data_IF_183749741798
#
_entry.id   IF_183749741798
#
_cell.length_a   1.000
_cell.length_b   1.000
_cell.length_c   1.000
_cell.angle_alpha   90.00
_cell.angle_beta   90.00
_cell.angle_gamma   90.00
#
_symmetry.space_group_name_H-M   'P 1'
#
loop_
_entity.id
_entity.type
_entity.pdbx_description
1 polymer ?
#
# COMPACT_ATOMS: atom_id res chain seq x y z
N UNK A 1 -33.21 0.93 -13.32
CA UNK A 1 -33.57 0.55 -12.11
C UNK A 1 -32.91 2.04 -11.93
N UNK A 2 -33.64 3.15 -10.67
CA UNK A 2 -32.85 4.22 -10.14
C UNK A 2 -32.09 3.65 -9.06
N UNK A 3 -31.83 2.57 -8.37
CA UNK A 3 -31.18 1.93 -7.51
C UNK A 3 -29.55 1.66 -7.80
N UNK A 4 -30.18 1.36 -9.27
CA UNK A 4 -28.17 0.66 -9.86
C UNK A 4 -27.70 1.86 -10.32
N UNK A 5 -27.67 3.03 -10.46
CA UNK A 5 -26.41 4.16 -11.06
C UNK A 5 -26.72 5.79 -10.95
N UNK A 6 -27.91 5.97 -10.52
CA UNK A 6 -27.81 7.73 -10.57
C UNK A 6 -28.11 8.40 -9.29
N UNK A 7 -27.82 7.74 -8.06
CA UNK A 7 -27.88 8.83 -7.05
C UNK A 7 -26.17 9.02 -6.45
N UNK A 8 -26.09 10.34 -5.99
CA UNK A 8 -24.34 10.35 -5.50
C UNK A 8 -24.54 10.80 -4.04
N UNK A 9 -23.34 10.72 -3.06
CA UNK A 9 -23.31 10.88 -2.24
C UNK A 9 -21.76 12.20 -1.80
N UNK A 10 -22.74 13.57 -1.39
CA UNK A 10 -21.42 13.99 -1.73
C UNK A 10 -21.16 14.40 -0.18
N UNK A 11 -19.86 14.94 0.32
CA UNK A 11 -19.62 15.13 1.77
C UNK A 11 -19.01 16.88 1.95
N UNK A 12 -19.56 17.50 2.05
CA UNK A 12 -19.26 19.22 2.56
C UNK A 12 -18.79 19.59 3.86
N UNK A 13 -17.37 20.24 3.80
CA UNK A 13 -17.19 20.59 4.75
C UNK A 13 -16.57 22.17 4.95
N UNK A 14 -16.84 23.11 6.03
CA UNK A 14 -16.31 24.62 5.79
C UNK A 14 -15.23 24.83 7.00
N UNK A 15 -14.71 25.78 7.11
CA UNK A 15 -14.08 26.56 8.24
C UNK A 15 -14.11 26.75 9.70
N UNK A 16 -15.42 26.68 10.05
CA UNK A 16 -16.29 26.87 11.12
C UNK A 16 -16.17 25.62 11.90
N UNK A 17 -16.26 24.17 11.15
CA UNK A 17 -15.99 23.29 11.64
C UNK A 17 -17.46 22.71 11.64
N UNK A 18 -17.86 22.94 10.64
CA UNK A 18 -19.71 22.12 10.07
C UNK A 18 -19.26 21.51 8.70
N UNK A 19 -19.61 19.93 8.96
CA UNK A 19 -19.75 19.03 8.29
C UNK A 19 -20.86 18.49 8.08
N UNK A 20 -20.83 18.50 6.49
CA UNK A 20 -22.49 17.44 5.82
C UNK A 20 -22.66 16.64 5.10
N UNK A 21 -23.51 15.68 5.05
CA UNK A 21 -23.67 14.70 3.96
C UNK A 21 -25.05 14.58 3.48
N UNK A 22 -24.41 15.34 2.07
CA UNK A 22 -25.64 15.26 1.02
C UNK A 22 -25.83 14.46 -0.43
N UNK A 23 -27.01 13.68 -0.08
CA UNK A 23 -27.48 12.46 -0.44
C UNK A 23 -28.15 13.19 -2.15
N UNK A 24 -28.09 13.02 -2.98
CA UNK A 24 -28.83 13.45 -4.08
C UNK A 24 -28.79 12.52 -5.00
N UNK A 25 -30.46 11.64 -5.94
CA UNK A 25 -30.89 11.10 -6.93
C UNK A 25 -31.95 11.74 -7.93
N UNK A 26 -31.61 11.09 -9.42
CA UNK A 26 -33.13 11.84 -9.65
C UNK A 26 -34.16 11.18 -9.28
N UNK A 27 -35.07 12.38 -9.80
CA UNK A 27 -36.54 12.61 -9.40
C UNK A 27 -37.27 10.12 -10.41
N UNK A 28 -38.33 10.59 -10.00
CA UNK A 28 -38.90 9.14 -11.26
C UNK A 28 -39.38 9.71 -11.95
N UNK A 29 -39.27 11.07 -12.27
CA UNK A 29 -39.82 11.85 -13.81
C UNK A 29 -38.82 11.89 -14.73
N UNK A 30 -37.15 12.08 -14.01
CA UNK A 30 -36.14 11.76 -14.97
C UNK A 30 -36.17 13.26 -15.04
N UNK A 31 -36.83 14.47 -14.94
CA UNK A 31 -36.88 15.72 -15.24
C UNK A 31 -36.33 16.68 -13.52
N UNK A 32 -35.96 16.12 -12.80
CA UNK A 32 -35.50 16.52 -11.34
C UNK A 32 -35.01 15.72 -10.53
N UNK A 33 -34.54 16.24 -9.25
CA UNK A 33 -33.73 15.38 -7.82
C UNK A 33 -34.31 15.37 -6.74
N UNK A 34 -34.20 14.47 -5.96
CA UNK A 34 -34.64 14.23 -4.71
C UNK A 34 -33.18 14.12 -4.01
N UNK A 35 -33.22 14.91 -3.09
CA UNK A 35 -32.01 15.06 -2.18
C UNK A 35 -32.45 15.10 -0.74
N UNK A 36 -31.13 14.84 0.56
CA UNK A 36 -31.33 15.17 1.80
C UNK A 36 -29.76 15.36 2.03
N UNK A 37 -29.56 16.53 3.09
CA UNK A 37 -28.57 16.65 3.77
C UNK A 37 -29.28 15.98 5.40
N UNK A 38 -27.63 15.82 6.26
CA UNK A 38 -27.26 15.79 7.36
C UNK A 38 -26.18 16.40 8.02
N UNK A 39 -26.18 17.38 8.86
CA UNK A 39 -25.14 17.62 9.67
C UNK A 39 -24.31 16.31 10.05
N UNK A 40 -23.30 16.24 10.33
CA UNK A 40 -22.07 15.51 11.03
C UNK A 40 -22.39 16.63 12.45
N UNK A 41 -22.43 15.74 13.26
CA UNK A 41 -21.90 16.29 14.67
C UNK A 41 -20.56 16.52 14.88
N UNK A 42 -20.19 17.44 15.78
CA UNK A 42 -18.71 17.98 16.17
C UNK A 42 -17.74 16.72 16.63
N UNK A 43 -18.76 16.10 17.40
CA UNK A 43 -17.98 14.41 17.55
C UNK A 43 -17.70 13.24 17.07
N UNK A 44 -18.68 13.17 15.97
CA UNK A 44 -18.72 12.34 14.88
C UNK A 44 -18.13 12.44 13.68
N UNK A 45 -17.52 10.83 13.13
CA UNK A 45 -17.50 10.06 12.23
C UNK A 45 -18.22 9.84 10.99
N UNK A 46 -18.43 10.11 9.78
CA UNK A 46 -19.21 9.57 8.69
C UNK A 46 -18.31 8.37 8.23
N UNK A 47 -18.56 7.64 7.43
CA UNK A 47 -17.74 6.92 6.41
C UNK A 47 -18.80 6.43 5.62
N UNK A 48 -18.60 7.06 4.19
CA UNK A 48 -19.40 6.69 3.24
C UNK A 48 -19.03 5.87 2.17
N UNK A 49 -19.55 4.35 2.17
CA UNK A 49 -19.39 3.24 1.10
C UNK A 49 -20.48 3.72 -0.43
N UNK A 50 -20.39 2.72 -1.20
CA UNK A 50 -21.28 3.04 -2.36
C UNK A 50 -22.61 2.84 -2.37
N UNK A 51 -23.20 2.86 -0.58
CA UNK A 51 -24.39 3.00 -0.39
C UNK A 51 -24.70 4.50 0.33
N UNK A 52 -26.26 4.42 0.66
CA UNK A 52 -26.46 5.32 1.47
C UNK A 52 -26.26 4.73 3.36
N UNK A 53 -25.54 6.10 4.21
CA UNK A 53 -25.23 5.65 5.22
C UNK A 53 -25.76 6.79 6.28
N UNK A 54 -27.01 7.34 5.82
CA UNK A 54 -27.91 7.60 6.98
C UNK A 54 -28.84 7.06 7.51
N UNK A 55 -28.31 6.53 8.99
CA UNK A 55 -29.24 4.97 9.08
C UNK A 55 -30.34 5.91 10.03
N UNK A 56 -30.00 6.87 11.03
CA UNK A 56 -31.21 7.72 12.14
C UNK A 56 -31.47 8.78 11.71
N UNK A 57 -32.35 8.96 11.78
CA UNK A 57 -33.30 10.50 11.22
C UNK A 57 -34.14 10.63 12.48
N UNK A 58 -33.82 11.83 13.46
CA UNK A 58 -34.75 12.00 14.48
C UNK A 58 -35.41 13.32 13.75
N UNK A 59 -36.71 13.19 13.50
CA UNK A 59 -37.50 14.25 12.50
C UNK A 59 -37.88 15.42 13.54
N UNK A 60 -37.78 15.12 15.15
CA UNK A 60 -38.06 16.39 16.23
C UNK A 60 -37.07 16.85 16.12
N UNK A 61 -36.13 16.68 15.63
CA UNK A 61 -34.82 17.39 16.02
C UNK A 61 -34.94 18.32 14.96
N UNK A 62 -35.67 19.37 15.01
CA UNK A 62 -35.40 19.95 13.29
C UNK A 62 -34.23 20.74 12.95
N UNK A 63 -33.09 20.94 14.05
CA UNK A 63 -31.70 21.60 14.30
C UNK A 63 -31.17 20.69 12.95
N UNK A 64 -30.93 19.15 13.49
CA UNK A 64 -30.07 18.21 12.64
C UNK A 64 -30.59 17.19 11.78
N UNK A 65 -32.28 17.06 11.66
CA UNK A 65 -32.79 16.68 10.55
C UNK A 65 -34.14 16.54 9.68
N UNK A 66 -34.50 16.33 8.60
CA UNK A 66 -35.79 16.69 7.59
C UNK A 66 -36.46 15.34 7.37
N UNK A 67 -37.21 15.05 6.89
CA UNK A 67 -37.69 13.69 6.48
C UNK A 67 -38.84 13.47 6.72
N UNK A 68 -39.53 12.23 6.08
CA UNK A 68 -40.65 11.44 5.68
C UNK A 68 -41.47 11.42 7.41
N UNK A 69 -42.25 11.41 7.64
CA UNK A 69 -43.36 10.95 8.47
C UNK A 69 -43.81 9.98 8.72
N UNK A 70 -43.96 8.57 7.84
CA UNK A 70 -43.86 7.58 7.99
C UNK A 70 -43.06 6.68 7.82
N UNK A 71 -41.24 6.76 8.30
CA UNK A 71 -39.89 6.13 7.95
C UNK A 71 -39.92 5.32 9.00
N UNK A 72 -40.56 5.22 9.87
CA UNK A 72 -40.54 4.51 11.76
C UNK A 72 -41.24 3.36 11.16
N UNK A 73 -42.33 3.93 10.87
CA UNK A 73 -43.46 2.91 10.40
C UNK A 73 -43.18 1.68 9.14
N UNK A 74 -41.82 1.97 8.71
CA UNK A 74 -41.86 1.26 7.38
C UNK A 74 -40.30 0.44 7.92
N UNK A 75 -39.67 1.57 8.81
CA UNK A 75 -38.51 0.26 9.01
C UNK A 75 -38.74 -1.00 10.00
N UNK A 76 -39.74 -0.42 11.09
CA UNK A 76 -40.28 -1.65 11.92
C UNK A 76 -41.08 -2.87 10.73
N UNK A 77 -41.77 -2.49 9.88
CA UNK A 77 -42.87 -3.49 8.97
C UNK A 77 -41.90 -4.41 8.58
N UNK A 78 -40.69 -4.15 7.96
CA UNK A 78 -39.41 -4.44 7.17
C UNK A 78 -38.62 -5.20 8.05
N UNK A 79 -38.68 -5.12 9.41
CA UNK A 79 -37.74 -5.97 10.27
C UNK A 79 -36.16 -4.84 10.21
N UNK A 80 -35.92 -3.80 9.81
CA UNK A 80 -34.72 -3.50 10.16
C UNK A 80 -34.37 -2.98 11.45
N UNK A 81 -35.00 -2.69 12.25
CA UNK A 81 -35.07 -2.34 13.84
C UNK A 81 -36.21 -2.77 14.49
N UNK A 82 -35.85 -2.91 15.48
CA UNK A 82 -36.95 -3.48 16.33
C UNK A 82 -36.44 -2.12 18.10
N UNK A 83 -37.80 -1.53 18.25
CA UNK A 83 -37.45 -0.68 19.34
C UNK A 83 -37.49 -1.56 20.76
N UNK A 84 -37.19 -2.76 20.75
CA UNK A 84 -37.04 -2.97 22.23
C UNK A 84 -35.28 -3.37 22.28
N UNK A 85 -34.93 -3.28 21.05
CA UNK A 85 -33.26 -3.41 21.16
C UNK A 85 -32.35 -2.18 21.54
N UNK A 86 -33.31 -1.26 21.57
CA UNK A 86 -32.68 0.48 22.66
C UNK A 86 -32.92 1.15 21.29
N UNK A 87 -32.50 2.38 21.60
CA UNK A 87 -32.07 3.54 20.64
C UNK A 87 -31.04 3.06 19.80
N UNK A 88 -31.10 3.31 18.32
CA UNK A 88 -30.14 3.06 17.20
C UNK A 88 -28.92 3.60 17.46
N UNK A 89 -27.38 2.93 16.92
CA UNK A 89 -26.55 4.00 17.91
C UNK A 89 -25.18 3.21 16.96
N UNK A 90 -24.48 4.00 16.35
CA UNK A 90 -23.03 3.18 15.66
C UNK A 90 -21.63 4.56 16.11
N UNK A 91 -21.26 5.07 16.87
CA UNK A 91 -20.32 5.54 17.26
C UNK A 91 -18.79 5.14 17.87
N UNK A 92 -17.71 5.67 17.46
CA UNK A 92 -16.16 5.62 17.69
C UNK A 92 -16.24 6.65 18.81
N UNK A 93 -15.30 6.58 19.76
CA UNK A 93 -14.77 7.44 21.05
C UNK A 93 -13.69 8.04 20.77
N UNK A 94 -12.80 8.45 20.20
CA UNK A 94 -11.83 8.99 19.81
C UNK A 94 -11.42 10.32 18.85
N UNK A 95 -10.93 11.45 18.99
CA UNK A 95 -10.59 12.45 17.77
C UNK A 95 -9.40 11.94 16.53
N UNK A 96 -10.11 11.80 15.55
CA UNK A 96 -8.90 11.64 14.30
C UNK A 96 -8.65 12.62 14.15
N UNK A 97 -7.22 12.07 13.54
CA UNK A 97 -6.29 12.86 12.79
C UNK A 97 -6.55 12.37 11.19
N UNK A 98 -5.78 12.97 9.89
CA UNK A 98 -6.19 12.67 9.03
C UNK A 98 -5.04 11.73 8.49
N UNK A 99 -3.86 11.27 9.10
CA UNK A 99 -3.15 10.13 9.31
C UNK A 99 -4.28 9.20 9.49
N UNK A 100 -5.22 8.96 10.72
CA UNK A 100 -6.00 8.12 10.95
C UNK A 100 -7.10 7.68 9.36
N UNK A 101 -7.53 8.51 9.14
CA UNK A 101 -8.26 8.73 7.79
C UNK A 101 -7.23 7.84 6.64
N UNK A 102 -6.35 8.65 6.08
CA UNK A 102 -5.38 7.86 5.39
C UNK A 102 -5.23 6.38 5.83
N UNK A 103 -4.89 5.58 6.64
CA UNK A 103 -5.25 4.61 7.57
C UNK A 103 -5.64 4.01 7.38
N UNK A 104 -7.50 4.24 7.05
CA UNK A 104 -8.54 3.60 7.06
C UNK A 104 -8.77 3.55 5.71
N UNK A 105 -8.25 4.46 4.68
CA UNK A 105 -8.38 4.09 3.41
C UNK A 105 -7.60 3.02 2.55
N UNK A 106 -6.08 2.43 3.25
CA UNK A 106 -5.05 1.76 3.31
C UNK A 106 -5.89 0.41 3.38
N UNK A 107 -6.86 0.11 3.94
CA UNK A 107 -6.97 -1.45 4.47
C UNK A 107 -7.90 -2.31 4.18
N UNK A 108 -7.72 -3.62 4.18
CA UNK A 108 -7.96 -4.94 3.05
C UNK A 108 -9.29 -5.68 4.39
N UNK A 109 -9.30 -5.02 5.53
CA UNK A 109 -10.37 -5.93 6.56
C UNK A 109 -8.96 -6.71 7.31
N UNK A 110 -8.30 -6.02 7.28
CA UNK A 110 -6.71 -6.64 8.43
C UNK A 110 -6.89 -6.85 9.96
N UNK A 111 -7.16 -7.92 10.42
CA UNK A 111 -7.08 -8.86 11.11
C UNK A 111 -8.67 -9.16 11.77
N UNK A 112 -9.26 -9.09 10.70
CA UNK A 112 -10.85 -9.66 10.97
C UNK A 112 -10.71 -11.07 10.61
N UNK A 113 -11.83 -12.08 9.93
CA UNK A 113 -12.34 -12.68 9.42
C UNK A 113 -12.58 -12.27 7.72
N UNK A 114 -12.69 -11.36 7.36
CA UNK A 114 -12.63 -10.89 6.04
C UNK A 114 -11.49 -10.52 5.47
N UNK A 115 -9.73 -10.87 6.40
CA UNK A 115 -8.57 -10.25 6.07
C UNK A 115 -8.27 -10.52 4.73
N UNK A 116 -8.03 -9.43 3.68
CA UNK A 116 -7.94 -10.00 1.83
C UNK A 116 -6.44 -10.55 1.88
N UNK A 117 -5.61 -10.02 3.04
CA UNK A 117 -4.14 -10.31 3.74
C UNK A 117 -4.10 -12.36 3.77
N UNK A 118 -4.97 -13.14 4.08
CA UNK A 118 -5.29 -14.21 4.58
C UNK A 118 -5.48 -15.39 3.50
N UNK A 119 -5.56 -16.48 3.72
CA UNK A 119 -6.14 -17.49 3.19
C UNK A 119 -5.73 -18.15 2.10
N UNK A 120 -6.07 -18.86 1.00
CA UNK A 120 -5.75 -19.35 -0.27
C UNK A 120 -6.01 -18.38 -1.38
N UNK A 121 -6.98 -17.24 -1.39
CA UNK A 121 -7.42 -16.06 -2.18
C UNK A 121 -5.90 -15.77 -2.50
N UNK A 122 -5.40 -15.02 -0.96
CA UNK A 122 -4.02 -14.08 -0.67
C UNK A 122 -2.32 -14.49 -1.22
N UNK A 123 -2.56 -15.93 -1.66
CA UNK A 123 -1.49 -17.03 -2.05
C UNK A 123 -0.17 -17.03 -0.67
N UNK A 124 0.99 -17.50 -1.29
CA UNK A 124 1.63 -17.78 -0.33
C UNK A 124 2.37 -16.26 0.37
N UNK A 125 2.45 -15.47 0.23
CA UNK A 125 2.49 -13.94 0.48
C UNK A 125 1.70 -12.68 0.85
N UNK A 126 0.09 -13.49 0.70
CA UNK A 126 -0.49 -12.09 1.60
C UNK A 126 -1.18 -11.43 0.50
N UNK A 127 -0.99 -11.56 -0.78
CA UNK A 127 -1.57 -10.17 -1.71
C UNK A 127 -3.43 -10.36 -1.48
N UNK A 128 -3.67 -8.95 -1.20
CA UNK A 128 -4.85 -8.41 -1.27
C UNK A 128 -5.66 -8.22 -2.64
N UNK A 129 -4.94 -8.01 -3.12
CA UNK A 129 -5.85 -8.15 -4.75
C UNK A 129 -6.66 -8.95 -5.02
N UNK A 130 -7.94 -8.23 -5.22
CA UNK A 130 -8.73 -9.59 -6.61
C UNK A 130 -8.95 -9.16 -8.07
N UNK A 131 -8.56 -9.90 -8.66
CA UNK A 131 -8.55 -9.50 -9.97
C UNK A 131 -9.99 -10.15 -10.37
N UNK A 132 -10.52 -9.24 -11.52
CA UNK A 132 -11.88 -9.55 -12.27
C UNK A 132 -11.81 -10.61 -12.76
N UNK A 133 -12.81 -11.55 -12.64
CA UNK A 133 -12.63 -12.81 -13.50
C UNK A 133 -13.28 -13.08 -14.49
N UNK A 134 -13.44 -12.36 -15.55
CA UNK A 134 -13.47 -12.21 -17.41
C UNK A 134 -14.63 -12.56 -17.39
N UNK A 135 -15.31 -13.31 -18.43
CA UNK A 135 -16.48 -13.55 -19.10
C UNK A 135 -16.69 -15.23 -18.21
N UNK A 136 -15.64 -15.96 -17.75
CA UNK A 136 -16.25 -17.04 -17.26
C UNK A 136 -16.62 -17.13 -15.58
N UNK A 137 -17.24 -16.72 -15.22
CA UNK A 137 -18.48 -16.59 -14.17
C UNK A 137 -19.58 -17.47 -14.17
N UNK A 138 -19.41 -17.94 -12.63
CA UNK A 138 -20.51 -18.74 -12.84
C UNK A 138 -20.86 -18.64 -10.80
N UNK A 139 -21.52 -17.45 -10.61
CA UNK A 139 -21.77 -16.69 -10.35
C UNK A 139 -20.84 -16.38 -8.87
N UNK A 140 -20.73 -16.08 -7.80
CA UNK A 140 -19.93 -16.12 -6.70
C UNK A 140 -19.04 -14.42 -6.44
N UNK A 141 -18.46 -14.08 -5.58
CA UNK A 141 -17.67 -12.73 -5.40
C UNK A 141 -16.72 -12.22 -4.34
N UNK A 142 -15.53 -11.76 -4.33
CA UNK A 142 -14.57 -11.86 -3.51
C UNK A 142 -15.24 -10.47 -2.48
N UNK A 143 -15.03 -10.29 -1.30
CA UNK A 143 -15.28 -8.91 -0.55
C UNK A 143 -14.58 -7.79 -1.26
N UNK A 144 -15.01 -6.41 -1.29
CA UNK A 144 -14.42 -5.50 -1.82
C UNK A 144 -13.45 -4.34 -0.86
N UNK A 145 -11.98 -5.36 -0.96
CA UNK A 145 -11.50 -3.92 -0.15
C UNK A 145 -11.73 -2.51 -0.06
N UNK A 146 -11.22 -2.03 1.07
CA UNK A 146 -11.54 -0.31 1.19
C UNK A 146 -10.54 -0.03 0.24
N UNK A 147 -8.94 0.02 0.33
CA UNK A 147 -8.21 -0.09 -0.98
C UNK A 147 -8.11 -1.23 -2.20
N UNK A 148 -8.15 -0.33 -2.93
CA UNK A 148 -7.82 -1.62 -4.39
C UNK A 148 -7.70 -1.11 -5.44
N UNK A 149 -7.10 -1.93 -6.36
CA UNK A 149 -5.77 -1.76 -7.28
C UNK A 149 -6.34 -0.67 -8.69
N UNK A 150 -7.88 -0.73 -8.45
CA UNK A 150 -8.11 0.64 -9.38
C UNK A 150 -8.27 1.53 -9.20
N UNK A 151 -8.16 2.01 -7.71
CA UNK A 151 -8.40 3.32 -7.40
C UNK A 151 -7.39 4.44 -7.99
N UNK A 152 -7.71 5.02 -8.49
CA UNK A 152 -6.89 5.94 -9.15
C UNK A 152 -6.16 7.32 -8.83
N UNK A 153 -7.24 7.67 -7.23
CA UNK A 153 -6.63 8.43 -6.56
C UNK A 153 -7.70 8.42 -5.34
N UNK A 154 -7.08 8.79 -4.21
CA UNK A 154 -7.36 8.72 -2.74
C UNK A 154 -7.18 10.69 -2.13
N UNK A 155 -7.77 11.07 -1.81
CA UNK A 155 -7.38 12.29 -0.83
C UNK A 155 -8.28 12.53 0.44
N UNK A 156 -7.59 12.88 1.08
CA UNK A 156 -8.23 13.67 2.60
C UNK A 156 -8.10 15.41 2.77
N UNK A 157 -9.33 15.76 2.90
CA UNK A 157 -9.41 17.31 2.89
C UNK A 157 -9.23 17.85 4.40
N UNK A 158 -8.12 18.43 4.47
CA UNK A 158 -7.68 19.55 5.89
C UNK A 158 -8.07 21.06 5.71
N UNK A 159 -9.17 21.05 6.42
CA UNK A 159 -9.37 22.57 6.70
C UNK A 159 -9.10 23.20 7.85
N UNK A 160 -8.44 24.45 7.88
CA UNK A 160 -7.44 24.82 8.78
C UNK A 160 -8.85 25.85 9.63
N UNK A 161 -9.02 25.87 10.91
CA UNK A 161 -9.94 26.61 11.43
C UNK A 161 -10.17 27.45 11.55
N UNK A 162 -8.88 28.53 11.05
CA UNK A 162 -8.85 30.09 11.64
C UNK A 162 -8.76 30.45 10.28
N UNK A 163 -7.67 29.92 9.28
CA UNK A 163 -7.22 30.74 8.28
C UNK A 163 -7.59 29.79 6.90
N UNK A 164 -8.60 30.98 6.26
CA UNK A 164 -8.77 30.11 4.48
C UNK A 164 -7.82 29.69 3.87
N UNK A 165 -6.87 30.13 4.05
CA UNK A 165 -5.50 30.21 2.92
C UNK A 165 -5.01 28.50 3.48
N UNK A 166 -4.75 28.32 4.20
CA UNK A 166 -4.14 26.72 4.76
C UNK A 166 -5.01 25.72 4.90
N UNK A 167 -5.78 25.53 3.93
CA UNK A 167 -6.66 24.66 3.53
C UNK A 167 -5.84 23.94 2.52
N UNK A 168 -5.67 22.35 2.77
CA UNK A 168 -5.07 21.58 1.91
C UNK A 168 -5.47 20.38 1.88
N UNK A 169 -5.25 19.54 0.64
CA UNK A 169 -6.01 18.06 -0.04
C UNK A 169 -3.98 17.25 0.68
N UNK A 170 -4.73 16.35 1.61
CA UNK A 170 -3.58 15.09 1.14
C UNK A 170 -3.81 14.43 0.32
N UNK A 171 -3.06 14.25 -1.18
CA UNK A 171 -3.63 13.73 -2.15
C UNK A 171 -2.57 12.45 -2.36
N UNK A 172 -3.08 11.34 -2.99
CA UNK A 172 -2.70 10.29 -2.56
C UNK A 172 -3.06 9.64 -4.62
N UNK A 173 -2.11 9.53 -5.83
CA UNK A 173 -2.73 8.98 -6.85
C UNK A 173 -2.36 7.50 -6.85
N UNK A 174 -3.06 6.51 -7.10
CA UNK A 174 -3.54 5.32 -7.03
C UNK A 174 -4.16 4.58 -6.02
N UNK A 175 -3.39 3.66 -5.85
CA UNK A 175 -4.14 2.59 -4.62
C UNK A 175 -3.66 3.22 -3.43
N UNK A 176 -4.99 3.91 -2.46
CA UNK A 176 -4.59 4.07 -0.98
C UNK A 176 -3.38 3.13 -0.36
N UNK A 177 -3.62 2.04 -0.52
CA UNK A 177 -2.18 1.37 0.47
C UNK A 177 -0.81 1.13 0.01
N UNK A 178 -0.74 1.42 -1.34
CA UNK A 178 0.80 1.65 -2.45
C UNK A 178 0.84 3.73 -2.44
N UNK A 179 0.18 4.16 -2.42
CA UNK A 179 0.30 5.72 -2.67
C UNK A 179 1.60 5.97 -1.35
N UNK A 180 1.44 7.07 -1.62
CA UNK A 180 2.33 8.39 -0.65
C UNK A 180 1.33 9.48 -0.57
N UNK A 181 1.06 10.00 0.30
CA UNK A 181 -0.17 11.12 0.47
C UNK A 181 0.95 12.17 0.63
N UNK A 182 0.57 13.32 -0.37
CA UNK A 182 1.28 14.47 -0.46
C UNK A 182 0.49 15.45 -0.48
N UNK A 183 0.30 16.71 0.73
CA UNK A 183 -0.16 17.97 1.08
C UNK A 183 0.00 18.67 -0.51
N UNK A 184 -1.47 19.23 -0.83
CA UNK A 184 -1.38 20.11 -1.94
C UNK A 184 -1.93 21.22 -1.60
N UNK A 185 -1.64 22.40 -0.87
CA UNK A 185 -2.97 23.61 -0.68
C UNK A 185 -3.57 24.27 -1.91
N UNK A 186 -4.57 24.14 -1.18
CA UNK A 186 -5.74 24.50 -2.40
C UNK A 186 -5.54 26.35 -2.55
N UNK A 187 -4.69 27.21 -2.14
CA UNK A 187 -4.18 28.33 -2.32
C UNK A 187 -2.88 28.20 -3.27
N UNK A 188 -3.23 27.44 -4.39
CA UNK A 188 -1.84 27.32 -5.25
C UNK A 188 -2.13 28.00 -6.53
N UNK A 189 -1.12 28.11 -7.28
CA UNK A 189 -1.26 28.90 -8.75
C UNK A 189 -1.59 28.19 -9.17
N UNK A 190 -0.97 26.60 -9.28
CA UNK A 190 -1.06 25.95 -10.19
C UNK A 190 -0.93 24.35 -9.58
N UNK A 191 -1.39 23.23 -9.81
CA UNK A 191 -1.38 21.50 -9.57
C UNK A 191 0.35 21.49 -10.11
N UNK A 192 1.01 20.98 -8.67
CA UNK A 192 2.36 20.38 -9.32
C UNK A 192 2.44 19.16 -10.18
N UNK A 193 3.49 19.43 -10.83
CA UNK A 193 3.41 18.89 -12.24
C UNK A 193 3.58 16.84 -12.00
N UNK A 194 4.01 16.42 -10.70
CA UNK A 194 4.18 15.10 -10.87
C UNK A 194 2.71 14.27 -10.09
N UNK A 195 2.10 15.27 -9.72
CA UNK A 195 0.68 14.88 -9.70
C UNK A 195 -0.59 15.28 -10.47
N UNK A 196 -0.15 16.42 -11.02
CA UNK A 196 -0.93 17.03 -12.15
C UNK A 196 -1.09 16.12 -13.46
N UNK A 197 -0.22 14.97 -13.53
CA UNK A 197 -0.22 13.94 -14.06
C UNK A 197 -0.39 12.51 -14.60
N UNK A 198 -0.72 11.65 -14.92
CA UNK A 198 -0.99 10.04 -14.88
C UNK A 198 -2.00 9.58 -16.44
N UNK A 199 -1.69 10.00 -17.33
CA UNK A 199 -2.24 9.10 -18.45
C UNK A 199 -2.41 7.95 -18.44
N UNK A 200 -3.08 7.12 -18.34
CA UNK A 200 -2.93 5.49 -18.28
C UNK A 200 -2.13 5.15 -19.82
N UNK A 201 -2.10 6.08 -20.66
CA UNK A 201 -2.22 5.66 -22.16
C UNK A 201 -0.38 5.49 -22.39
N UNK A 202 0.51 6.55 -21.37
CA UNK A 202 1.92 5.56 -21.39
C UNK A 202 2.57 6.18 -20.37
N UNK A 203 3.41 5.31 -20.00
CA UNK A 203 4.13 5.25 -18.72
C UNK A 203 5.03 6.74 -18.90
N UNK A 204 5.16 7.21 -17.33
CA UNK A 204 5.94 8.73 -17.15
C UNK A 204 6.33 8.16 -16.06
N UNK A 205 7.77 8.37 -15.57
CA UNK A 205 8.23 8.20 -14.60
C UNK A 205 8.67 9.44 -13.50
N UNK A 206 8.07 10.97 -14.45
CA UNK A 206 7.83 12.04 -13.72
C UNK A 206 6.44 12.05 -12.80
N UNK A 207 5.50 11.20 -12.87
CA UNK A 207 4.31 11.04 -12.43
C UNK A 207 4.59 10.10 -11.33
N UNK A 208 3.64 11.01 -10.40
CA UNK A 208 3.72 9.86 -9.25
C UNK A 208 2.91 9.14 -8.98
N UNK A 209 1.34 8.99 -9.82
CA UNK A 209 0.47 8.10 -10.42
C UNK A 209 1.46 6.49 -10.51
N UNK A 210 2.59 6.96 -11.56
CA UNK A 210 3.23 5.48 -12.09
C UNK A 210 4.17 4.97 -11.20
N UNK A 211 4.55 5.94 -10.61
CA UNK A 211 5.68 6.05 -9.15
C UNK A 211 4.96 4.74 -8.21
N UNK A 212 3.53 5.63 -7.72
CA UNK A 212 3.17 4.03 -7.21
C UNK A 212 2.49 3.16 -7.46
N UNK A 213 1.98 3.52 -8.67
CA UNK A 213 1.43 2.23 -9.47
C UNK A 213 2.86 0.93 -9.46
N UNK A 214 3.79 1.76 -10.08
CA UNK A 214 5.29 0.42 -9.86
C UNK A 214 5.09 0.15 -8.50
N UNK A 215 5.30 0.65 -7.18
CA UNK A 215 5.42 0.38 -5.99
C UNK A 215 4.67 -1.06 -5.95
N UNK A 216 2.97 -0.40 -5.94
CA UNK A 216 2.13 -1.44 -5.46
C UNK A 216 2.18 -2.44 -6.04
N UNK A 217 2.25 -2.61 -7.52
CA UNK A 217 2.36 -3.81 -8.73
C UNK A 217 3.02 -4.54 -8.03
N UNK A 218 4.70 -4.14 -8.27
CA UNK A 218 5.43 -5.06 -7.35
C UNK A 218 5.37 -5.35 -5.94
N UNK A 219 5.04 -4.95 -5.43
CA UNK A 219 4.59 -5.19 -3.82
C UNK A 219 4.24 -6.04 -3.49
N UNK A 220 2.94 -6.32 -4.64
CA UNK A 220 1.93 -7.51 -4.08
C UNK A 220 2.38 -8.65 -4.78
N UNK A 221 3.59 -8.38 -5.24
CA UNK A 221 3.96 -10.31 -5.25
C UNK A 221 4.53 -10.84 -4.06
N UNK A 222 5.42 -10.04 -3.09
CA UNK A 222 5.60 -10.23 -1.99
C UNK A 222 5.64 -9.30 -0.52
N UNK A 223 4.10 -9.43 -0.63
CA UNK A 223 2.98 -8.51 -0.21
C UNK A 223 3.50 -8.26 2.00
N UNK A 224 3.76 -9.75 2.37
CA UNK A 224 4.43 -9.68 3.38
C UNK A 224 5.38 -9.63 4.19
N UNK A 225 5.75 -9.17 2.88
CA UNK A 225 7.65 -8.41 3.44
C UNK A 225 7.80 -7.51 3.00
N UNK A 226 6.91 -6.95 2.18
CA UNK A 226 7.40 -5.19 1.30
C UNK A 226 6.38 -4.58 2.15
N UNK A 227 5.08 -5.22 2.37
CA UNK A 227 3.91 -4.09 3.32
C UNK A 227 4.80 -3.62 4.44
N UNK A 228 5.50 -3.90 5.20
CA UNK A 228 5.91 -3.34 6.54
C UNK A 228 7.32 -1.86 5.86
N UNK A 229 7.45 -2.37 4.85
CA UNK A 229 8.65 -1.51 4.35
C UNK A 229 7.95 -0.13 3.76
N UNK A 230 7.26 -0.69 3.16
CA UNK A 230 5.91 0.75 2.50
C UNK A 230 5.45 1.57 3.52
N UNK A 231 5.00 0.74 4.46
CA UNK A 231 4.43 1.54 5.53
C UNK A 231 5.29 2.19 5.94
N UNK A 232 6.25 1.74 6.48
CA UNK A 232 7.75 2.82 7.16
C UNK A 232 7.86 4.18 6.04
N UNK A 233 8.24 3.69 4.43
CA UNK A 233 8.51 4.54 4.04
C UNK A 233 6.94 6.01 3.78
N UNK A 234 5.86 5.01 3.90
CA UNK A 234 4.95 6.27 3.96
C UNK A 234 4.89 7.14 4.75
N UNK A 235 5.16 6.23 6.13
CA UNK A 235 5.10 7.13 7.73
C UNK A 235 6.04 8.12 7.96
N UNK A 236 6.76 8.09 7.36
CA UNK A 236 8.38 8.91 7.34
C UNK A 236 8.56 9.92 6.22
N UNK A 237 7.84 9.87 5.28
CA UNK A 237 7.34 11.02 4.27
C UNK A 237 6.41 12.08 4.50
N UNK A 238 5.18 11.01 5.10
CA UNK A 238 3.69 11.94 5.74
C UNK A 238 4.08 12.79 6.76
N UNK A 239 4.78 12.24 7.50
CA UNK A 239 5.29 12.55 9.21
C UNK A 239 5.92 13.49 9.30
N UNK A 240 7.14 13.85 7.99
CA UNK A 240 7.70 14.86 8.03
C UNK A 240 6.70 16.12 6.95
N UNK A 241 5.74 15.72 6.23
CA UNK A 241 4.86 16.49 5.80
C UNK A 241 4.23 16.90 6.86
N UNK A 242 3.34 16.27 7.89
CA UNK A 242 2.27 16.87 8.49
C UNK A 242 3.26 18.13 9.29
N UNK A 243 4.93 17.46 9.99
CA UNK A 243 5.27 18.70 10.27
C UNK A 243 5.66 19.65 9.82
N UNK A 244 6.29 19.62 8.38
CA UNK A 244 5.80 21.17 7.65
C UNK A 244 4.27 21.07 7.44
N UNK A 245 3.32 21.07 6.73
CA UNK A 245 1.79 21.68 7.13
C UNK A 245 1.42 21.65 8.10
N UNK A 246 1.37 21.82 9.22
CA UNK A 246 1.15 21.35 11.06
C UNK A 246 2.16 23.00 11.28
N UNK A 247 3.18 23.07 10.99
CA UNK A 247 4.08 23.88 11.76
C UNK A 247 3.12 25.45 10.86
N UNK A 248 2.92 25.52 9.77
CA UNK A 248 2.23 26.62 9.64
C UNK A 248 0.79 26.66 10.55
N UNK A 249 0.12 26.09 11.29
CA UNK A 249 -0.89 26.37 12.20
C UNK A 249 -0.54 26.13 13.93
N UNK A 250 1.13 25.45 14.17
CA UNK A 250 1.25 25.52 15.69
C UNK A 250 2.93 25.79 16.13
N UNK A 251 2.92 26.37 17.20
CA UNK A 251 4.17 26.97 17.36
C UNK A 251 5.04 25.96 18.25
N UNK A 252 6.80 26.50 18.28
CA UNK A 252 7.97 25.47 17.88
C UNK A 252 8.27 24.43 18.82
N UNK A 253 7.19 24.49 20.27
CA UNK A 253 8.65 23.77 20.86
C UNK A 253 8.63 22.17 21.06
N UNK A 254 7.58 21.24 20.73
CA UNK A 254 7.50 19.96 20.81
C UNK A 254 8.11 19.44 19.63
N UNK A 255 8.52 19.70 18.86
CA UNK A 255 9.39 18.81 17.45
C UNK A 255 10.14 18.25 17.33
N UNK A 256 11.19 19.04 18.08
CA UNK A 256 13.05 18.31 18.21
C UNK A 256 13.26 16.67 18.37
N UNK A 257 12.22 16.37 19.02
CA UNK A 257 12.11 14.99 19.35
C UNK A 257 12.34 13.82 18.61
N UNK A 258 11.38 14.36 17.49
CA UNK A 258 10.54 13.15 16.67
C UNK A 258 11.50 12.94 15.25
N UNK A 259 12.47 13.73 14.76
CA UNK A 259 12.52 13.82 13.67
C UNK A 259 14.64 13.02 12.98
N UNK A 260 14.85 12.78 14.73
CA UNK A 260 16.19 11.90 14.54
C UNK A 260 15.77 10.36 14.74
N UNK A 261 15.48 9.65 13.69
CA UNK A 261 16.69 8.31 13.24
C UNK A 261 15.90 7.69 12.02
N UNK A 262 17.21 7.64 11.41
CA UNK A 262 17.57 7.07 10.37
C UNK A 262 17.20 8.07 8.80
N UNK A 263 18.03 8.73 8.40
CA UNK A 263 18.64 8.95 6.78
C UNK A 263 17.17 9.35 6.00
N UNK A 264 16.25 10.31 6.23
CA UNK A 264 15.87 11.21 4.99
C UNK A 264 16.81 12.55 5.08
N UNK A 265 16.98 12.93 4.58
CA UNK A 265 18.30 13.85 3.82
C UNK A 265 17.92 15.27 4.66
N UNK A 266 18.02 15.80 5.51
CA UNK A 266 18.38 17.19 5.94
C UNK A 266 17.43 18.50 5.51
N UNK A 267 17.21 18.33 4.35
CA UNK A 267 16.63 19.28 3.31
C UNK A 267 14.55 19.53 3.34
N UNK A 268 14.29 18.96 4.35
CA UNK A 268 12.70 18.12 3.85
C UNK A 268 12.16 19.09 5.03
N UNK A 269 12.61 19.86 6.10
CA UNK A 269 11.93 21.07 6.84
C UNK A 269 11.86 22.49 6.02
N UNK A 270 10.83 22.49 5.09
CA UNK A 270 10.23 23.68 5.05
C UNK A 270 9.39 24.38 6.35
N UNK A 271 9.81 25.01 6.92
CA UNK A 271 9.49 25.45 7.96
C UNK A 271 8.72 26.79 7.84
N UNK A 272 7.44 26.81 7.72
CA UNK A 272 6.81 27.83 7.11
C UNK A 272 5.74 28.14 8.86
N UNK A 273 6.31 30.08 8.93
CA UNK A 273 6.12 30.46 9.90
C UNK A 273 4.10 31.79 9.85
N UNK A 274 3.04 31.20 10.21
CA UNK A 274 1.94 31.59 9.84
C UNK A 274 2.22 33.48 9.90
N UNK A 275 3.05 33.88 11.47
CA UNK A 275 3.37 35.42 11.19
C UNK A 275 4.25 35.98 10.05
N UNK A 276 4.65 34.85 9.45
CA UNK A 276 5.92 35.61 8.20
C UNK A 276 4.35 35.45 7.34
N UNK A 277 3.43 34.41 6.53
CA UNK A 277 2.68 34.27 5.85
C UNK A 277 1.79 35.56 5.82
N UNK A 278 1.10 35.98 6.91
CA UNK A 278 0.77 37.38 7.60
C UNK A 278 1.21 38.55 7.10
N UNK A 279 2.77 38.82 6.82
CA UNK A 279 3.28 39.90 6.26
C UNK A 279 3.27 39.76 4.79
N UNK A 280 2.83 38.77 3.70
CA UNK A 280 2.73 38.59 2.58
C UNK A 280 1.47 39.28 1.78
N UNK A 281 1.96 39.49 0.81
CA UNK A 281 0.35 39.73 0.12
C UNK A 281 -0.47 38.69 -0.66
N UNK A 282 -1.36 39.34 -1.16
CA UNK A 282 -2.23 38.12 -1.77
C UNK A 282 -1.31 37.39 -2.96
N UNK A 283 -0.79 37.76 -3.40
CA UNK A 283 0.25 36.66 -4.71
C UNK A 283 1.41 36.43 -3.72
N UNK A 284 2.16 36.97 -2.48
CA UNK A 284 3.06 36.28 -1.76
C UNK A 284 2.51 35.26 -1.07
N UNK A 285 1.50 35.16 -0.63
CA UNK A 285 1.13 33.73 0.24
C UNK A 285 0.57 32.89 -1.16
N UNK A 286 0.48 33.17 -2.20
CA UNK A 286 0.15 32.19 -3.24
C UNK A 286 0.90 31.54 -3.52
N UNK A 287 2.54 32.39 -4.09
CA UNK A 287 3.74 31.44 -4.07
C UNK A 287 4.28 31.16 -3.67
N UNK A 288 4.11 31.29 -2.01
CA UNK A 288 4.61 30.45 -0.95
C UNK A 288 3.64 28.99 -0.98
N UNK A 289 2.75 29.13 -0.84
CA UNK A 289 1.90 27.70 -1.09
C UNK A 289 2.30 27.20 -2.51
N UNK A 290 2.11 27.70 -3.59
CA UNK A 290 2.69 26.83 -4.33
C UNK A 290 3.82 26.29 -4.64
N UNK A 291 4.59 26.50 -4.10
CA UNK A 291 6.51 26.12 -3.52
C UNK A 291 6.06 25.18 -3.01
N UNK A 292 5.38 25.12 -1.49
CA UNK A 292 5.22 24.08 -0.30
C UNK A 292 4.78 23.26 -1.22
N UNK A 293 3.51 23.06 -1.91
CA UNK A 293 3.20 21.99 -3.01
C UNK A 293 3.58 21.41 -3.54
N UNK A 294 4.85 22.54 -4.66
CA UNK A 294 5.64 21.29 -5.15
C UNK A 294 6.89 20.84 -4.62
N UNK A 295 7.44 21.59 -3.77
CA UNK A 295 8.49 20.53 -2.88
C UNK A 295 7.68 19.26 -2.04
N UNK A 296 6.75 19.25 -1.95
CA UNK A 296 5.65 17.96 -0.88
C UNK A 296 5.61 16.80 -2.36
N UNK A 297 5.14 17.21 -3.25
CA UNK A 297 5.02 16.35 -4.65
C UNK A 297 6.31 15.59 -5.15
N UNK A 298 7.04 16.74 -5.17
CA UNK A 298 8.58 16.34 -5.65
C UNK A 298 9.30 15.53 -4.87
N UNK A 299 8.88 15.86 -3.37
CA UNK A 299 9.25 14.51 -2.52
C UNK A 299 8.29 13.50 -2.80
N UNK A 300 7.29 13.24 -2.20
CA UNK A 300 6.80 12.01 -2.67
C UNK A 300 6.80 11.29 -3.48
N UNK A 301 7.63 11.81 -5.72
CA UNK A 301 7.61 11.14 -6.47
C UNK A 301 9.19 10.58 -6.05
N UNK A 302 9.89 11.34 -5.48
CA UNK A 302 11.24 10.71 -5.09
C UNK A 302 11.25 9.58 -4.12
N UNK A 303 10.42 9.19 -3.40
CA UNK A 303 10.30 8.85 -1.97
C UNK A 303 9.60 7.26 -2.58
N UNK A 304 8.88 7.92 -3.59
CA UNK A 304 7.98 6.63 -4.08
C UNK A 304 8.92 5.66 -5.11
N UNK A 305 9.49 6.49 -6.01
CA UNK A 305 11.18 5.93 -7.10
C UNK A 305 12.21 5.07 -6.14
N UNK A 306 12.37 6.02 -5.04
CA UNK A 306 13.46 4.96 -4.09
C UNK A 306 12.92 3.73 -3.83
N UNK A 307 11.57 4.06 -2.92
CA UNK A 307 10.84 2.74 -2.49
C UNK A 307 10.79 1.53 -3.78
N UNK A 308 10.48 1.81 -5.15
CA UNK A 308 10.34 0.96 -5.86
C UNK A 308 11.78 0.59 -5.89
N UNK A 309 12.83 1.21 -6.14
CA UNK A 309 14.04 0.81 -6.05
C UNK A 309 14.50 -0.22 -5.06
N UNK A 310 14.16 0.21 -3.86
CA UNK A 310 14.56 -0.85 -2.87
C UNK A 310 13.60 -1.82 -2.83
N UNK A 311 12.37 -1.87 -2.96
CA UNK A 311 11.60 -2.86 -2.90
C UNK A 311 12.33 -3.96 -4.37
N UNK A 312 12.45 -3.89 -5.31
CA UNK A 312 13.26 -4.58 -6.38
C UNK A 312 14.58 -5.36 -6.14
N UNK A 313 15.26 -4.22 -5.46
CA UNK A 313 16.89 -4.98 -4.99
C UNK A 313 16.93 -5.53 -3.55
N UNK A 314 15.77 -5.48 -2.89
CA UNK A 314 15.86 -6.09 -1.90
C UNK A 314 14.82 -7.14 -1.78
N UNK A 315 13.78 -7.34 -2.21
CA UNK A 315 13.10 -8.28 -2.61
C UNK A 315 12.75 -8.92 -3.81
N UNK A 316 13.71 -10.11 -3.98
CA UNK A 316 13.18 -10.45 -5.57
C UNK A 316 13.95 -11.79 -5.86
N UNK A 317 13.12 -13.07 -6.80
CA UNK A 317 13.33 -14.02 -7.19
C UNK A 317 13.03 -15.13 -6.06
N UNK A 318 12.44 -14.92 -5.09
CA UNK A 318 11.65 -15.03 -4.02
C UNK A 318 12.76 -15.59 -2.58
N UNK A 319 13.48 -14.34 -2.65
CA UNK A 319 15.00 -14.03 -1.73
C UNK A 319 14.33 -12.65 -0.79
N UNK A 320 14.94 -12.37 0.05
CA UNK A 320 15.38 -11.10 0.91
C UNK A 320 17.22 -11.19 0.93
N UNK A 321 17.35 -9.82 0.32
CA UNK A 321 18.65 -9.43 0.45
C UNK A 321 18.80 -8.46 1.31
N UNK A 322 19.26 -8.88 2.60
CA UNK A 322 20.04 -8.28 3.95
C UNK A 322 21.50 -7.51 3.85
N UNK A 323 21.48 -6.96 4.76
CA UNK A 323 22.95 -5.86 4.58
C UNK A 323 23.41 -5.12 3.38
N UNK A 324 22.41 -4.40 2.77
CA UNK A 324 22.50 -4.34 0.98
C UNK A 324 23.46 -3.55 0.90
N UNK A 325 23.48 -2.49 2.17
CA UNK A 325 24.54 -1.64 2.14
C UNK A 325 26.06 -1.79 2.67
N UNK A 326 26.27 -2.91 3.26
CA UNK A 326 27.21 -3.42 4.07
C UNK A 326 28.35 -4.34 2.76
N UNK A 327 30.09 -3.99 3.25
CA UNK A 327 30.49 -4.48 2.48
C UNK A 327 30.46 -6.23 1.84
N UNK A 328 29.41 -6.93 2.65
CA UNK A 328 29.18 -8.33 2.04
C UNK A 328 27.52 -8.10 2.84
N UNK A 329 26.88 -8.67 1.56
CA UNK A 329 25.39 -9.06 1.92
C UNK A 329 24.67 -10.51 1.71
N UNK A 330 23.85 -10.45 2.83
CA UNK A 330 23.10 -11.72 2.69
C UNK A 330 21.92 -12.39 2.14
N UNK A 331 21.61 -13.45 1.51
CA UNK A 331 20.13 -13.82 1.02
C UNK A 331 19.60 -15.04 1.48
N UNK A 332 18.39 -14.63 1.69
CA UNK A 332 17.52 -15.46 2.49
C UNK A 332 16.18 -15.78 1.61
N UNK A 333 16.09 -16.95 1.66
CA UNK A 333 14.56 -17.73 0.69
C UNK A 333 13.45 -17.13 1.83
N UNK A 334 12.57 -16.19 1.12
CA UNK A 334 11.34 -16.04 1.78
C UNK A 334 10.52 -17.11 2.19
N UNK A 335 10.99 -18.36 1.35
CA UNK A 335 10.25 -19.70 1.45
C UNK A 335 8.82 -19.48 1.31
N UNK A 336 7.87 -20.91 1.21
CA UNK A 336 6.78 -21.09 0.79
C UNK A 336 5.82 -20.99 2.54
N UNK A 337 5.04 -21.21 2.66
CA UNK A 337 4.22 -21.41 3.96
C UNK A 337 3.68 -22.89 4.22
N UNK A 338 3.67 -23.50 5.19
CA UNK A 338 3.55 -24.32 5.28
C UNK A 338 2.18 -24.71 4.86
N UNK A 339 1.22 -24.27 5.64
CA UNK A 339 -0.48 -24.26 5.30
C UNK A 339 -0.56 -23.56 3.84
N UNK A 340 0.60 -22.88 2.85
CA UNK A 340 -0.29 -22.74 1.07
C UNK A 340 0.68 -24.07 0.92
N UNK A 341 1.45 -24.58 1.12
CA UNK A 341 2.32 -26.18 0.53
C UNK A 341 1.05 -27.17 0.30
N UNK A 342 0.33 -27.05 1.89
CA UNK A 342 -0.57 -28.20 2.02
C UNK A 342 -1.40 -28.06 1.22
N UNK A 343 -2.03 -26.48 1.24
CA UNK A 343 -3.22 -26.27 0.12
C UNK A 343 -2.89 -26.40 -1.31
N UNK A 344 -1.76 -26.44 -2.24
CA UNK A 344 -1.44 -26.45 -3.24
C UNK A 344 -1.04 -28.11 -3.50
N UNK A 345 -1.64 -28.95 -2.13
CA UNK A 345 -0.91 -30.72 -2.66
C UNK A 345 0.62 -30.86 -2.75
N UNK A 346 1.37 -29.69 -2.35
CA UNK A 346 3.01 -30.13 -2.62
C UNK A 346 3.30 -31.18 -1.76
N UNK A 347 3.00 -31.56 -0.37
CA UNK A 347 3.36 -32.86 -0.07
C UNK A 347 2.49 -33.97 -0.16
N UNK A 348 1.19 -34.32 -1.04
CA UNK A 348 0.39 -34.74 -1.58
C UNK A 348 0.26 -35.71 -2.43
N UNK A 349 1.75 -35.85 -3.83
CA UNK A 349 1.84 -36.19 -4.71
C UNK A 349 2.42 -37.80 -4.45
N UNK A 350 1.00 -38.81 -4.29
CA UNK A 350 1.27 -39.69 -4.28
C UNK A 350 1.16 -39.99 -6.15
N UNK A 351 2.44 -40.38 -6.83
CA UNK A 351 2.89 -39.87 -7.99
C UNK A 351 2.01 -41.25 -8.64
N UNK A 352 0.57 -41.44 -9.02
CA UNK A 352 0.14 -41.86 -9.38
C UNK A 352 0.11 -41.69 -11.27
N UNK A 353 0.73 -42.13 -12.04
CA UNK A 353 1.64 -42.28 -13.59
C UNK A 353 2.18 -41.38 -13.69
N UNK A 354 3.47 -40.72 -13.46
CA UNK A 354 4.55 -40.88 -13.77
C UNK A 354 5.64 -42.34 -13.70
N UNK A 355 6.20 -43.15 -14.73
CA UNK A 355 6.84 -44.39 -14.05
C UNK A 355 7.48 -43.82 -13.16
N UNK A 356 7.73 -44.67 -12.09
CA UNK A 356 9.36 -44.65 -11.07
C UNK A 356 10.25 -45.22 -11.78
N UNK A 357 10.56 -44.41 -12.79
CA UNK A 357 12.26 -44.36 -12.91
C UNK A 357 12.82 -43.45 -12.75
N UNK A 358 13.37 -43.89 -11.33
CA UNK A 358 13.80 -43.16 -9.82
C UNK A 358 15.36 -41.81 -11.11
N UNK A 359 15.30 -40.94 -11.17
CA UNK A 359 16.27 -39.99 -11.50
C UNK A 359 16.98 -40.02 -9.71
N UNK A 360 16.88 -40.91 -8.77
CA UNK A 360 17.71 -41.11 -7.85
C UNK A 360 19.21 -41.47 -9.05
N UNK A 361 20.34 -40.70 -8.97
CA UNK A 361 21.01 -41.22 -9.25
C UNK A 361 21.57 -42.15 -7.72
N UNK A 362 21.59 -43.61 -8.12
CA UNK A 362 21.96 -43.85 -7.28
C UNK A 362 23.35 -44.39 -7.90
N UNK A 363 24.75 -43.81 -7.08
CA UNK A 363 26.21 -44.39 -7.48
C UNK A 363 25.76 -45.55 -6.82
N UNK A 364 25.57 -46.49 -7.73
CA UNK A 364 25.64 -48.25 -7.16
C UNK A 364 26.67 -48.61 -7.09
N UNK A 365 27.14 -49.50 -5.66
CA UNK A 365 28.38 -49.78 -5.32
C UNK A 365 29.25 -49.88 -6.24
N UNK A 366 28.87 -50.12 -7.51
CA UNK A 366 29.44 -51.21 -8.74
C UNK A 366 29.86 -49.46 -9.55
N UNK A 367 29.49 -48.89 -9.38
CA UNK A 367 30.06 -47.31 -10.25
C UNK A 367 31.18 -46.71 -9.15
N UNK A 368 31.04 -46.63 -8.00
CA UNK A 368 32.04 -46.57 -6.72
C UNK A 368 33.04 -47.53 -6.87
N UNK A 369 32.99 -48.58 -7.16
CA UNK A 369 34.24 -49.59 -7.30
C UNK A 369 34.69 -49.40 -8.33
N UNK A 370 33.89 -49.36 -9.43
CA UNK A 370 34.73 -49.39 -10.77
C UNK A 370 35.37 -47.72 -11.22
N UNK A 371 34.93 -46.79 -10.09
CA UNK A 371 35.70 -45.56 -10.13
C UNK A 371 36.60 -46.12 -9.45
N UNK A 372 36.83 -46.11 -8.24
CA UNK A 372 37.80 -46.98 -7.36
C UNK A 372 38.97 -47.65 -8.04
N UNK A 373 38.58 -48.75 -8.19
CA UNK A 373 39.31 -49.96 -9.89
C UNK A 373 40.27 -49.41 -10.57
N UNK A 374 39.56 -48.07 -11.35
CA UNK A 374 40.76 -47.35 -12.52
C UNK A 374 41.51 -46.39 -11.41
N UNK A 375 40.84 -45.71 -10.58
CA UNK A 375 41.79 -44.80 -10.08
C UNK A 375 43.05 -45.63 -9.59
N UNK A 376 42.80 -46.88 -8.71
CA UNK A 376 43.81 -47.70 -8.30
C UNK A 376 44.79 -48.14 -8.85
N UNK A 377 43.91 -48.39 -10.31
CA UNK A 377 44.68 -49.04 -11.32
C UNK A 377 45.70 -48.13 -12.83
N UNK A 378 45.02 -46.76 -12.22
CA UNK A 378 46.03 -45.57 -13.15
C UNK A 378 47.14 -45.56 -11.93
N UNK A 379 46.87 -45.26 -10.64
CA UNK A 379 48.02 -45.32 -9.75
C UNK A 379 49.18 -46.08 -9.81
N UNK A 380 48.80 -47.66 -9.60
CA UNK A 380 49.37 -48.60 -10.27
C UNK A 380 50.49 -48.92 -11.32
N UNK A 381 49.56 -48.32 -12.32
CA UNK A 381 50.39 -48.26 -13.27
C UNK A 381 51.39 -46.93 -13.70
N UNK A 382 50.67 -45.98 -13.29
CA UNK A 382 51.59 -44.90 -13.06
C UNK A 382 53.44 -45.60 -12.30
N UNK A 383 52.80 -45.83 -11.26
CA UNK A 383 54.26 -46.54 -10.32
C UNK A 383 54.98 -47.32 -11.14
N UNK A 384 54.27 -47.96 -11.90
CA UNK A 384 55.11 -48.93 -12.79
C UNK A 384 56.20 -48.74 -13.99
N UNK A 385 55.45 -47.35 -14.14
CA UNK A 385 55.79 -47.18 -15.93
C UNK A 385 57.13 -45.95 -15.04
N UNK A 386 57.00 -45.06 -14.17
CA UNK A 386 57.75 -44.97 -13.57
C UNK A 386 58.53 -45.26 -13.15
N UNK A 387 58.80 -46.48 -12.05
CA UNK A 387 59.88 -47.41 -11.80
C UNK A 387 60.54 -48.17 -13.20
N UNK A 388 59.73 -48.59 -13.97
CA UNK A 388 60.58 -48.70 -15.73
C UNK A 388 61.34 -47.45 -16.20
N UNK A 389 60.93 -46.63 -15.95
CA UNK A 389 61.49 -45.41 -16.39
C UNK A 389 62.77 -44.88 -15.35
N UNK A 390 62.82 -44.72 -14.45
CA UNK A 390 63.76 -44.74 -13.34
C UNK A 390 64.85 -45.67 -13.59
N UNK A 391 64.83 -47.01 -13.71
CA UNK A 391 65.43 -48.28 -14.23
C UNK A 391 66.81 -47.87 -15.36
N UNK A 392 66.44 -46.67 -16.44
CA UNK A 392 67.06 -46.77 -17.63
C UNK A 392 68.05 -45.45 -17.39
N UNK A 393 68.34 -45.00 -16.22
CA UNK A 393 69.55 -44.23 -16.19
C UNK A 393 70.71 -44.58 -15.21
N UNK A 394 71.72 -45.10 -15.67
CA UNK A 394 72.38 -45.38 -14.70
C UNK A 394 73.52 -46.14 -15.96
N UNK A 395 74.44 -44.26 -16.11
CA UNK A 395 75.69 -44.30 -17.17
C UNK A 395 75.84 -43.09 -17.18
N UNK A 396 77.13 -41.99 -16.68
CA UNK A 396 78.24 -42.51 -15.64
C UNK A 396 78.75 -41.60 -15.51
N UNK A 397 79.99 -41.53 -14.44
CA UNK A 397 80.87 -40.92 -13.97
C UNK A 397 81.55 -40.78 -15.01
N UNK A 398 82.21 -39.00 -15.50
CA UNK A 398 83.19 -39.13 -16.03
C UNK A 398 83.97 -38.10 -15.57
N UNK A 399 85.23 -38.29 -14.93
CA UNK A 399 85.93 -36.93 -14.00
C UNK A 399 87.18 -36.38 -15.21
N UNK A 400 87.75 -35.36 -14.49
CA UNK A 400 88.81 -34.72 -14.90
C UNK A 400 88.95 -33.84 -16.12
N UNK A 401 89.56 -32.72 -16.39
CA UNK A 401 90.48 -32.13 -15.62
C UNK A 401 90.40 -30.34 -15.59
#
# INVERSE_FOLDING_TARGET
DPRESAGEALTIADAKGEAWMFHILPDDSGASAVWVAQRVPDTHITVVANEFMIHQVNLADTDNFMGSTNMHEIAERNGFWNPATGPFDFTVAQPLAAADLMRYHRDHYENTPFDLTQGRAAGPYGNPNRYGVGSNRNGGHFERAISIYDATYTFVASIHPTNVNLGFLWFGPYAPHATIYVPIFVRTADVPAEVGRGSLRQFNSSSLFWANLAVGNYASLWYKFTRPVMADTQRRVEDVAVAGALRCCVTHAAIHAIVWSHAVDTELAVVYDEAALAKEGDVGVTSVLTRASNKFASTGLAAATALFQDLLTRFHDGTVVIKSTEHSFSVQYMGYPTWWLDSVGYYNSTQTGLDDSPCNVYVSGGILAAFCVLVVGAMAAGFILGQRASIKQKRGYAFIQ
#
